data_IF_085270981825
#
_entry.id   IF_085270981825
#
_cell.length_a   1.000
_cell.length_b   1.000
_cell.length_c   1.000
_cell.angle_alpha   90.00
_cell.angle_beta   90.00
_cell.angle_gamma   90.00
#
_symmetry.space_group_name_H-M   'P 1'
#
loop_
_entity.id
_entity.type
_entity.pdbx_description
1 polymer ?
#
# COMPACT_ATOMS: atom_id res chain seq x y z
N UNK A 1 19.21 -5.00 -5.35
CA UNK A 1 17.93 -4.19 -4.52
C UNK A 1 16.91 -3.59 -6.01
N UNK A 2 15.58 -3.81 -5.48
CA UNK A 2 14.68 -3.28 -6.46
C UNK A 2 13.86 -2.64 -5.60
N UNK A 3 12.88 -1.36 -6.11
CA UNK A 3 12.17 -0.92 -5.42
C UNK A 3 10.94 -0.27 -6.87
N UNK A 4 10.06 -0.25 -5.94
CA UNK A 4 8.67 0.41 -7.03
C UNK A 4 7.62 0.82 -5.86
N UNK A 5 7.29 1.98 -6.67
CA UNK A 5 6.05 3.13 -5.98
C UNK A 5 4.66 2.88 -6.12
N UNK A 6 3.88 2.53 -5.97
CA UNK A 6 2.56 2.16 -6.44
C UNK A 6 1.77 3.68 -5.99
N UNK A 7 0.67 3.95 -6.92
CA UNK A 7 -0.74 4.51 -6.30
C UNK A 7 -1.76 4.34 -6.15
N UNK A 8 -2.47 4.37 -4.53
CA UNK A 8 -3.30 3.26 -3.73
C UNK A 8 -5.22 3.60 -4.54
N UNK A 9 -5.53 3.02 -5.27
CA UNK A 9 -7.11 3.23 -5.63
C UNK A 9 -7.75 3.49 -4.75
N UNK A 10 -7.72 2.06 -3.69
CA UNK A 10 -8.60 2.10 -2.88
C UNK A 10 -7.95 0.92 -1.21
N UNK A 11 -8.69 1.35 -0.26
CA UNK A 11 -7.97 0.67 1.25
C UNK A 11 -8.61 0.17 2.20
N UNK A 12 -8.72 -1.34 2.77
CA UNK A 12 -9.48 -1.98 4.21
C UNK A 12 -8.32 -1.72 5.13
N UNK A 13 -8.90 -1.20 6.01
CA UNK A 13 -8.45 -1.65 7.93
C UNK A 13 -8.88 -2.42 8.25
N UNK A 14 -8.95 -4.59 8.25
CA UNK A 14 -9.33 -4.95 8.65
C UNK A 14 -11.13 -5.11 7.54
N UNK A 15 -12.06 -5.15 8.08
CA UNK A 15 -13.26 -4.95 7.31
C UNK A 15 -13.55 -3.87 6.87
N UNK A 16 -12.75 -2.77 7.27
CA UNK A 16 -13.76 -1.39 7.15
C UNK A 16 -12.78 -0.63 5.92
N UNK A 17 -13.56 0.02 4.89
CA UNK A 17 -13.16 0.67 3.75
C UNK A 17 -12.49 2.08 4.71
N UNK A 18 -10.91 2.75 4.30
CA UNK A 18 -10.93 4.07 4.08
C UNK A 18 -11.45 5.04 3.41
N UNK A 19 -11.94 6.13 4.02
CA UNK A 19 -12.23 7.39 3.01
C UNK A 19 -11.22 7.88 2.27
N UNK A 20 -10.34 7.61 1.33
CA UNK A 20 -9.12 7.64 0.32
C UNK A 20 -9.31 9.36 -0.23
N UNK A 21 -8.48 9.56 -0.34
CA UNK A 21 -8.37 10.82 -0.98
C UNK A 21 -6.66 10.79 -1.97
N UNK A 22 -5.93 10.19 -1.14
CA UNK A 22 -5.16 9.80 -2.16
C UNK A 22 -4.22 8.87 -1.34
N UNK A 23 -3.40 8.15 -2.04
CA UNK A 23 -1.93 7.11 -1.29
C UNK A 23 -0.80 6.62 -2.05
N UNK A 24 0.00 6.43 -1.65
CA UNK A 24 1.01 5.35 -1.86
C UNK A 24 1.47 4.02 -1.03
N UNK A 25 2.06 3.21 -2.01
CA UNK A 25 3.07 1.97 -1.26
C UNK A 25 4.05 2.18 -2.30
N UNK A 26 5.37 2.45 -1.36
CA UNK A 26 6.72 2.23 -1.64
C UNK A 26 7.15 1.16 -1.19
N UNK A 27 7.68 -0.08 -2.40
CA UNK A 27 8.41 -1.56 -1.97
C UNK A 27 9.66 -1.30 -2.35
N UNK A 28 10.46 -2.31 -1.35
CA UNK A 28 11.60 -2.44 -1.71
C UNK A 28 12.72 -3.69 -1.05
N UNK A 29 12.92 -3.83 -2.23
CA UNK A 29 13.38 -5.48 -2.01
C UNK A 29 14.68 -5.62 -2.08
N UNK A 30 15.63 -6.35 -1.10
CA UNK A 30 16.80 -6.76 -0.85
C UNK A 30 17.05 -8.14 -0.21
N UNK A 31 17.69 -8.91 -1.07
CA UNK A 31 18.15 -10.16 -0.42
C UNK A 31 17.30 -10.76 -0.06
N UNK A 32 16.28 -11.21 -0.65
CA UNK A 32 14.36 -12.21 -0.70
C UNK A 32 13.58 -11.23 0.81
N UNK A 33 14.40 -10.13 0.88
CA UNK A 33 13.66 -9.49 2.09
C UNK A 33 12.78 -8.48 1.17
N UNK A 34 11.38 -8.05 2.02
CA UNK A 34 10.06 -7.47 1.13
C UNK A 34 9.97 -6.14 2.29
N UNK A 35 10.44 -5.13 2.05
CA UNK A 35 10.06 -3.66 3.03
C UNK A 35 9.04 -3.14 2.30
N UNK A 36 7.80 -2.79 3.28
CA UNK A 36 7.03 -1.42 2.54
C UNK A 36 6.35 -0.59 3.30
N UNK A 37 6.16 0.53 2.82
CA UNK A 37 5.29 1.80 3.75
C UNK A 37 4.33 2.40 2.85
N UNK A 38 3.34 2.17 3.34
CA UNK A 38 2.09 3.32 3.10
C UNK A 38 1.95 4.20 3.53
N UNK A 39 1.51 5.14 2.88
CA UNK A 39 1.37 6.85 3.14
C UNK A 39 -0.13 7.08 2.66
N UNK A 40 -0.95 6.92 3.32
CA UNK A 40 -2.44 7.28 3.04
C UNK A 40 -3.01 9.01 3.24
N UNK A 41 -3.46 9.86 2.53
CA UNK A 41 -4.72 10.72 3.07
C UNK A 41 -5.69 10.39 2.83
N UNK A 42 -6.40 10.40 3.99
CA UNK A 42 -7.81 10.16 3.73
C UNK A 42 -8.56 11.75 3.60
N UNK A 43 -9.82 11.37 3.04
CA UNK A 43 -10.83 12.83 3.09
C UNK A 43 -11.12 13.59 4.43
N UNK A 44 -11.35 12.72 5.70
CA UNK A 44 -11.48 13.07 6.95
C UNK A 44 -10.65 12.59 7.94
N UNK A 45 -10.66 13.01 8.93
CA UNK A 45 -9.72 12.44 10.08
C UNK A 45 -9.89 10.76 10.49
N UNK A 46 -9.32 9.84 10.70
CA UNK A 46 -9.59 8.50 10.86
C UNK A 46 -9.10 8.18 12.00
N UNK A 47 -10.28 7.71 12.93
CA UNK A 47 -9.48 7.33 14.45
C UNK A 47 -9.05 5.83 13.78
N UNK A 48 -7.69 5.71 14.25
CA UNK A 48 -7.34 4.47 13.86
C UNK A 48 -6.30 4.37 15.01
N UNK A 49 -6.44 2.79 15.98
CA UNK A 49 -5.41 2.44 16.69
C UNK A 49 -3.73 2.53 16.51
N UNK A 50 -3.11 3.23 17.40
CA UNK A 50 -1.28 3.11 16.84
C UNK A 50 -1.06 1.32 17.35
N UNK A 51 -1.84 1.03 16.43
CA UNK A 51 -1.40 -1.24 16.53
C UNK A 51 -1.20 -1.58 14.77
N UNK A 52 -0.73 -2.78 15.10
CA UNK A 52 -0.54 -3.78 13.72
C UNK A 52 -1.97 -3.68 13.12
N UNK A 53 -2.07 -3.55 12.32
CA UNK A 53 -3.58 -3.72 11.19
C UNK A 53 -3.22 -4.80 10.36
N UNK A 54 -4.06 -5.61 9.61
CA UNK A 54 -4.39 -6.06 8.50
C UNK A 54 -5.13 -5.54 7.24
N UNK A 55 -4.16 -5.05 6.40
CA UNK A 55 -4.70 -4.34 5.43
C UNK A 55 -5.22 -5.12 4.11
N UNK A 56 -5.97 -4.88 3.27
CA UNK A 56 -6.24 -4.92 1.89
C UNK A 56 -6.00 -3.60 1.11
N UNK A 57 -5.47 -4.02 0.08
CA UNK A 57 -5.33 -2.57 -1.08
C UNK A 57 -5.46 -2.91 -2.57
N UNK A 58 -6.14 -2.18 -3.13
CA UNK A 58 -5.45 -2.31 -4.82
C UNK A 58 -5.01 -0.86 -5.17
N UNK A 59 -3.70 -1.48 -5.53
CA UNK A 59 -2.68 -0.36 -6.38
C UNK A 59 -3.01 -0.36 -7.76
N UNK A 60 -2.53 0.39 -8.87
CA UNK A 60 -2.33 0.84 -10.14
C UNK A 60 -0.96 0.71 -10.18
N UNK A 61 -0.83 -0.65 -10.90
CA UNK A 61 0.11 -1.06 -11.38
C UNK A 61 0.71 -0.68 -12.78
N UNK A 62 -0.14 -0.37 -13.84
CA UNK A 62 0.70 0.13 -14.98
C UNK A 62 -1.51 0.27 -15.53
N UNK A 63 -0.57 0.29 -17.05
CA UNK A 63 -2.09 0.51 -18.06
C UNK A 63 -1.86 -1.09 -18.56
N UNK A 64 -3.44 -1.21 -19.17
CA UNK A 64 -3.42 -2.36 -20.15
C UNK A 64 -2.99 -1.70 -21.36
N UNK A 65 -3.23 -3.04 -22.68
CA UNK A 65 -3.47 -2.81 -24.44
C UNK A 65 -4.25 -1.44 -24.66
N UNK A 66 -5.67 -1.32 -23.99
CA UNK A 66 -6.08 -0.40 -24.45
C UNK A 66 -6.06 1.17 -23.73
N UNK A 67 -4.74 1.16 -23.28
CA UNK A 67 -4.73 2.37 -22.02
C UNK A 67 -5.68 2.56 -21.52
N UNK A 68 -6.07 1.55 -20.48
CA UNK A 68 -6.77 1.25 -18.91
C UNK A 68 -5.88 0.86 -18.31
N UNK A 69 -6.71 1.81 -16.71
CA UNK A 69 -5.88 1.46 -15.85
C UNK A 69 -5.39 -0.14 -15.43
N UNK A 70 -4.39 -0.74 -14.96
CA UNK A 70 -4.62 -1.76 -14.55
C UNK A 70 -4.32 -2.42 -12.87
N UNK A 71 -4.94 -3.11 -12.16
CA UNK A 71 -4.32 -3.36 -10.79
C UNK A 71 -4.09 -4.29 -10.06
N UNK A 72 -3.51 -4.10 -9.00
CA UNK A 72 -3.00 -5.54 -8.30
C UNK A 72 -3.73 -5.25 -6.86
N UNK A 73 -4.13 -6.11 -6.24
CA UNK A 73 -4.81 -6.56 -5.27
C UNK A 73 -3.54 -7.10 -4.06
N UNK A 74 -3.04 -6.05 -3.15
CA UNK A 74 -2.05 -6.46 -1.99
C UNK A 74 -3.02 -6.70 -0.44
N UNK A 75 -2.01 -7.30 -0.05
CA UNK A 75 -2.27 -7.85 1.57
C UNK A 75 -1.12 -7.73 2.54
N UNK A 76 -1.26 -7.67 4.12
CA UNK A 76 -0.18 -7.90 4.74
C UNK A 76 -0.90 -6.69 5.89
N UNK A 77 0.36 -7.40 7.18
CA UNK A 77 0.16 -6.34 7.94
C UNK A 77 1.00 -5.61 8.49
N UNK A 78 0.33 -4.20 9.19
CA UNK A 78 1.38 -3.47 9.06
C UNK A 78 0.70 -2.69 10.22
N UNK A 79 2.20 -1.71 10.74
CA UNK A 79 1.95 -1.25 12.32
C UNK A 79 1.54 0.07 11.96
N UNK A 80 0.74 1.36 12.06
CA UNK A 80 0.69 2.58 12.45
C UNK A 80 1.20 3.17 13.08
N UNK A 81 2.63 3.74 12.42
CA UNK A 81 3.92 4.17 12.78
C UNK A 81 3.61 5.87 13.21
N UNK A 82 3.18 6.49 12.02
CA UNK A 82 2.76 7.70 11.69
C UNK A 82 1.45 8.27 11.80
N UNK A 83 0.66 9.33 12.59
CA UNK A 83 -0.26 10.23 12.38
C UNK A 83 -0.01 12.13 12.63
N UNK A 84 -0.54 12.31 11.39
CA UNK A 84 -0.54 13.35 11.25
C UNK A 84 -2.22 14.24 10.46
N UNK A 85 -2.31 14.69 11.04
CA UNK A 85 -4.01 15.44 10.33
C UNK A 85 -5.03 14.22 9.67
N UNK A 86 -4.63 13.89 8.59
CA UNK A 86 -5.69 13.16 7.54
C UNK A 86 -4.62 12.60 6.79
N UNK A 87 -3.24 12.18 7.41
CA UNK A 87 -2.32 11.20 6.91
C UNK A 87 -2.04 10.35 8.18
N UNK A 88 -2.07 9.14 7.76
CA UNK A 88 -1.92 7.95 8.04
C UNK A 88 -0.94 7.40 7.51
N UNK A 89 0.86 6.34 7.92
CA UNK A 89 1.71 5.98 7.83
C UNK A 89 1.71 4.74 8.47
N UNK A 90 1.63 3.43 7.31
CA UNK A 90 1.78 2.18 8.00
C UNK A 90 3.18 1.87 7.19
N UNK A 91 3.91 1.04 8.24
CA UNK A 91 5.23 0.52 8.23
C UNK A 91 4.89 -1.33 8.14
N UNK A 92 5.27 -2.02 7.02
CA UNK A 92 4.82 -3.40 6.92
C UNK A 92 5.74 -3.91 8.22
N UNK A 93 4.39 -5.20 8.69
CA UNK A 93 5.12 -5.92 9.71
C UNK A 93 5.23 -7.43 9.69
N UNK A 94 5.44 -7.49 8.10
CA UNK A 94 5.19 -9.15 7.60
C UNK A 94 5.44 -8.76 6.17
N UNK A 95 4.97 -9.77 5.68
CA UNK A 95 5.30 -10.30 4.08
C UNK A 95 3.74 -9.73 3.26
N UNK A 96 4.44 -9.07 1.98
CA UNK A 96 3.37 -8.70 1.25
C UNK A 96 2.34 -9.73 0.14
N UNK A 97 1.44 -9.84 0.15
CA UNK A 97 0.71 -10.88 -0.56
C UNK A 97 0.37 -10.15 -1.85
N UNK A 98 0.70 -10.79 -2.67
CA UNK A 98 -0.21 -10.20 -4.31
C UNK A 98 1.30 -9.41 -5.14
N UNK A 99 2.43 -9.13 -4.43
CA UNK A 99 3.71 -8.78 -4.75
C UNK A 99 4.51 -9.84 -5.78
N UNK A 100 4.05 -9.97 -7.12
CA UNK A 100 4.91 -10.31 -8.23
C UNK A 100 6.04 -9.69 -8.65
N UNK A 101 6.93 -10.73 -9.62
CA UNK A 101 8.15 -10.25 -10.30
C UNK A 101 7.79 -8.97 -10.75
N UNK A 102 6.62 -9.28 -12.03
CA UNK A 102 6.59 -8.19 -13.34
C UNK A 102 6.05 -6.52 -12.63
N UNK A 103 5.48 -6.73 -11.04
CA UNK A 103 5.95 -5.04 -10.83
C UNK A 103 6.81 -4.55 -10.59
N UNK A 104 8.31 -4.81 -10.30
CA UNK A 104 9.66 -3.96 -10.31
C UNK A 104 9.67 -3.83 -11.86
N UNK A 105 10.05 -2.25 -12.32
CA UNK A 105 10.56 -2.08 -13.75
C UNK A 105 11.88 -3.24 -13.80
N UNK A 106 12.27 -3.64 -15.04
CA UNK A 106 12.73 -4.41 -15.75
C UNK A 106 14.44 -3.34 -15.92
N UNK A 107 15.32 -3.63 -15.23
CA UNK A 107 16.52 -2.80 -15.60
C UNK A 107 17.07 -2.91 -16.64
#
# INVERSE_FOLDING_TARGET
MRHVQFHIADIELGPRALPLKYGTVQIVERDDVVDWELVLHTIESEPVAQAIHPLAFRAITGADDRGALAFSRFHGEAALVRWVDTTLVFRGAGLLSGLEEHHFPTA
#
